data_IF_776426148521
#
_entry.id   IF_776426148521
#
_cell.length_a   1.000
_cell.length_b   1.000
_cell.length_c   1.000
_cell.angle_alpha   90.00
_cell.angle_beta   90.00
_cell.angle_gamma   90.00
#
_symmetry.space_group_name_H-M   'P 1'
#
loop_
_entity.id
_entity.type
_entity.pdbx_description
1 polymer ?
#
# COMPACT_ATOMS: atom_id res chain seq x y z
N UNK A 1 -15.54 0.58 9.47
CA UNK A 1 -16.40 0.76 7.86
C UNK A 1 -16.73 -0.47 6.93
N UNK A 2 -15.25 -1.19 6.50
CA UNK A 2 -15.30 -1.68 5.63
C UNK A 2 -15.12 -3.61 6.32
N UNK A 3 -16.04 -3.67 7.18
CA UNK A 3 -15.45 -5.05 7.52
C UNK A 3 -16.67 -6.34 6.49
N UNK A 4 -16.54 -7.42 6.23
CA UNK A 4 -16.63 -7.71 5.47
C UNK A 4 -18.07 -8.80 6.23
N UNK A 5 -18.62 -9.39 5.46
CA UNK A 5 -19.60 -10.52 6.07
C UNK A 5 -19.49 -11.95 5.41
N UNK A 6 -19.55 -12.51 6.43
CA UNK A 6 -19.48 -14.10 5.89
C UNK A 6 -20.49 -14.68 4.85
N UNK A 7 -21.61 -14.19 4.69
CA UNK A 7 -22.74 -14.26 3.74
C UNK A 7 -22.01 -13.79 2.36
N UNK A 8 -21.55 -12.57 2.23
CA UNK A 8 -21.19 -11.68 0.96
C UNK A 8 -20.03 -13.04 0.68
N UNK A 9 -19.15 -13.32 1.81
CA UNK A 9 -18.00 -14.29 1.45
C UNK A 9 -18.54 -15.39 1.06
N UNK A 10 -19.59 -16.28 0.93
CA UNK A 10 -19.90 -17.15 0.55
C UNK A 10 -20.66 -17.15 -0.78
N UNK A 11 -21.08 -16.03 -0.83
CA UNK A 11 -21.60 -15.55 -2.83
C UNK A 11 -20.00 -15.30 -3.45
N UNK A 12 -19.70 -14.51 -3.29
CA UNK A 12 -17.98 -14.85 -3.66
C UNK A 12 -17.44 -15.97 -4.05
N UNK A 13 -17.23 -16.42 -2.81
CA UNK A 13 -16.67 -17.92 -2.87
C UNK A 13 -17.69 -19.20 -4.23
N UNK A 14 -18.94 -18.79 -4.23
CA UNK A 14 -18.95 -19.45 -5.20
C UNK A 14 -19.23 -18.81 -6.41
N UNK A 15 -18.99 -17.69 -6.59
CA UNK A 15 -19.26 -17.10 -8.25
C UNK A 15 -17.50 -17.24 -8.73
N UNK A 16 -16.47 -17.72 -7.02
CA UNK A 16 -15.66 -18.18 -8.10
C UNK A 16 -14.94 -19.72 -8.12
N UNK A 17 -16.02 -20.50 -7.79
CA UNK A 17 -16.10 -21.79 -8.03
C UNK A 17 -15.35 -22.81 -8.47
N UNK A 18 -15.80 -22.36 -10.05
CA UNK A 18 -15.50 -22.82 -11.48
C UNK A 18 -13.62 -22.31 -11.82
N UNK A 19 -13.46 -21.53 -11.52
CA UNK A 19 -12.34 -20.79 -11.41
C UNK A 19 -11.01 -21.36 -10.41
N UNK A 20 -11.76 -21.77 -9.59
CA UNK A 20 -11.17 -22.49 -8.23
C UNK A 20 -10.97 -24.13 -8.11
N UNK A 21 -11.58 -24.46 -9.08
CA UNK A 21 -11.20 -26.14 -9.74
C UNK A 21 -10.84 -25.73 -10.55
N UNK A 22 -10.75 -24.88 -11.96
CA UNK A 22 -9.48 -24.98 -13.11
C UNK A 22 -8.10 -24.80 -12.19
N UNK A 23 -8.08 -24.04 -11.31
CA UNK A 23 -6.75 -23.63 -10.74
C UNK A 23 -6.33 -25.02 -9.57
N UNK A 24 -6.88 -26.18 -9.65
CA UNK A 24 -6.80 -27.34 -8.93
C UNK A 24 -7.03 -27.44 -7.56
N UNK A 25 -8.15 -26.78 -7.02
CA UNK A 25 -8.21 -26.06 -5.40
C UNK A 25 -9.96 -26.60 -5.07
N UNK A 26 -9.50 -26.57 -3.80
CA UNK A 26 -11.18 -26.98 -3.31
C UNK A 26 -12.56 -25.80 -4.02
N UNK A 27 -13.34 -26.26 -4.95
CA UNK A 27 -14.51 -25.18 -5.16
C UNK A 27 -15.44 -24.81 -3.94
N UNK A 28 -15.04 -25.13 -2.82
CA UNK A 28 -15.94 -24.55 -1.90
C UNK A 28 -14.74 -24.03 -1.10
N UNK A 29 -14.29 -22.68 0.13
CA UNK A 29 -14.25 -22.26 0.95
C UNK A 29 -14.04 -22.65 2.00
N UNK A 30 -13.45 -23.25 3.14
CA UNK A 30 -13.43 -23.64 4.68
C UNK A 30 -12.91 -22.32 5.19
N UNK A 31 -14.30 -21.72 5.68
CA UNK A 31 -14.13 -20.61 6.54
C UNK A 31 -14.09 -20.65 7.76
N UNK A 32 -14.20 -22.08 8.26
CA UNK A 32 -13.60 -22.67 9.81
C UNK A 32 -12.47 -22.08 10.60
N UNK A 33 -11.87 -22.01 9.51
CA UNK A 33 -10.08 -22.07 9.82
C UNK A 33 -9.54 -20.40 9.78
N UNK A 34 -10.50 -19.80 9.47
CA UNK A 34 -10.43 -18.23 9.56
C UNK A 34 -9.83 -17.81 11.14
N UNK A 35 -8.77 -17.40 10.51
CA UNK A 35 -8.91 -16.37 11.76
C UNK A 35 -8.01 -15.11 11.77
N UNK A 36 -8.03 -13.89 12.40
CA UNK A 36 -7.17 -13.16 12.60
C UNK A 36 -6.73 -12.82 13.45
N UNK A 37 -4.92 -12.29 13.28
CA UNK A 37 -4.37 -12.15 14.50
C UNK A 37 -4.37 -11.14 15.19
N UNK A 38 -3.92 -11.24 16.46
CA UNK A 38 -4.78 -10.99 17.72
C UNK A 38 -3.23 -9.01 17.74
N UNK A 39 -4.03 -8.12 17.91
CA UNK A 39 -3.06 -6.86 17.82
C UNK A 39 -1.93 -6.77 18.68
N UNK A 40 -2.40 -7.46 19.94
CA UNK A 40 -1.84 -6.97 21.40
C UNK A 40 -0.25 -7.79 20.99
N UNK A 41 -0.59 -9.12 20.37
CA UNK A 41 0.47 -10.03 19.96
C UNK A 41 1.65 -9.31 19.23
N UNK A 42 1.17 -8.78 17.90
CA UNK A 42 1.91 -7.76 16.88
C UNK A 42 2.48 -6.80 17.64
N UNK A 43 2.09 -6.32 18.40
CA UNK A 43 2.69 -4.64 19.24
C UNK A 43 3.86 -5.26 20.43
N UNK A 44 3.61 -6.62 20.72
CA UNK A 44 4.18 -7.55 21.64
C UNK A 44 5.55 -7.81 21.02
N UNK A 45 5.36 -8.31 19.91
CA UNK A 45 6.49 -9.07 19.02
C UNK A 45 7.40 -7.27 18.27
N UNK A 46 6.85 -6.46 18.22
CA UNK A 46 7.61 -5.00 17.60
C UNK A 46 8.45 -4.99 19.00
N UNK A 47 7.76 -4.77 20.20
CA UNK A 47 8.75 -4.35 21.41
C UNK A 47 9.86 -5.24 21.75
N UNK A 48 9.49 -6.66 21.55
CA UNK A 48 10.16 -7.26 22.12
C UNK A 48 11.89 -7.77 21.01
N UNK A 49 11.39 -7.32 19.22
CA UNK A 49 12.13 -6.81 18.39
C UNK A 49 13.57 -5.82 18.30
N UNK A 50 12.69 -5.06 19.57
CA UNK A 50 13.38 -3.45 19.33
C UNK A 50 14.00 -2.93 18.02
N UNK A 51 12.99 -2.75 17.20
CA UNK A 51 12.87 -2.27 16.50
C UNK A 51 12.55 -0.34 16.70
N UNK A 52 13.24 0.31 15.82
CA UNK A 52 13.87 1.74 16.27
C UNK A 52 12.53 2.36 15.93
N UNK A 53 11.37 2.17 14.82
CA UNK A 53 10.79 2.51 14.11
C UNK A 53 9.75 1.94 13.58
N UNK A 54 8.41 1.85 13.87
CA UNK A 54 6.78 1.48 13.30
C UNK A 54 5.92 2.48 12.54
N UNK A 55 5.38 1.94 11.44
CA UNK A 55 4.47 2.40 10.96
C UNK A 55 3.09 2.08 11.13
N UNK A 56 2.04 2.66 11.46
CA UNK A 56 0.42 1.85 11.59
C UNK A 56 -0.16 2.94 10.04
N UNK A 57 -0.99 2.16 9.94
CA UNK A 57 -2.21 2.12 9.01
C UNK A 57 -3.76 1.70 9.13
N UNK A 58 -4.75 2.68 8.66
CA UNK A 58 -5.83 2.35 8.71
C UNK A 58 -6.00 3.07 10.31
N UNK A 59 -5.77 3.79 10.64
CA UNK A 59 -6.30 4.87 11.69
C UNK A 59 -4.62 5.21 12.52
N UNK A 60 -4.21 5.77 13.82
CA UNK A 60 -3.16 5.85 14.88
C UNK A 60 -3.69 5.11 15.63
N UNK A 61 -2.11 4.68 16.54
CA UNK A 61 -2.66 3.40 17.68
C UNK A 61 -3.30 4.50 18.81
N UNK A 62 -4.18 3.61 19.83
CA UNK A 62 -4.87 4.22 20.78
C UNK A 62 -3.59 4.41 21.76
N UNK A 63 -3.97 5.68 22.56
CA UNK A 63 -3.00 6.33 23.46
C UNK A 63 -1.95 5.58 24.45
N UNK A 64 -2.75 4.19 24.80
CA UNK A 64 -2.06 3.46 25.66
C UNK A 64 -1.12 2.28 24.94
N UNK A 65 -0.81 2.07 23.50
CA UNK A 65 0.06 1.49 22.66
C UNK A 65 1.32 2.80 22.26
N UNK A 66 0.25 3.64 21.92
CA UNK A 66 1.43 5.08 21.42
C UNK A 66 2.43 5.39 22.68
N UNK A 67 2.10 5.24 23.90
CA UNK A 67 2.80 5.50 25.49
C UNK A 67 3.86 4.69 25.57
N UNK A 68 3.29 2.91 25.73
CA UNK A 68 4.54 2.45 25.28
C UNK A 68 5.59 2.09 24.36
N UNK A 69 4.79 2.41 23.08
CA UNK A 69 5.90 2.48 21.98
C UNK A 69 7.13 3.34 22.27
N UNK A 70 6.41 4.49 22.54
CA UNK A 70 6.97 5.74 23.07
C UNK A 70 8.59 5.56 24.06
N UNK A 71 7.90 5.18 25.31
CA UNK A 71 8.27 4.54 26.46
C UNK A 71 9.54 3.28 26.41
N UNK A 72 9.31 2.76 24.51
CA UNK A 72 10.26 1.89 24.09
C UNK A 72 11.25 2.69 23.68
N UNK A 73 11.10 3.54 23.19
CA UNK A 73 12.34 4.69 22.19
C UNK A 73 12.05 4.28 20.83
N UNK A 74 10.75 4.19 20.44
CA UNK A 74 10.04 3.70 18.81
C UNK A 74 9.75 4.55 18.26
N UNK A 75 10.04 5.09 17.39
CA UNK A 75 9.03 6.36 16.55
C UNK A 75 8.25 5.63 15.37
N UNK A 76 7.32 6.76 16.20
CA UNK A 76 5.63 6.22 15.18
C UNK A 76 5.78 6.77 14.04
N UNK A 77 5.03 6.49 12.84
CA UNK A 77 4.78 6.81 11.42
C UNK A 77 3.57 6.62 11.09
N UNK A 78 2.75 7.32 11.34
CA UNK A 78 1.15 7.70 11.35
C UNK A 78 1.15 7.53 9.71
N UNK A 79 0.33 6.77 9.01
CA UNK A 79 -0.20 6.94 7.52
C UNK A 79 -1.84 7.69 7.35
N UNK A 80 -1.30 8.67 6.30
CA UNK A 80 -2.86 9.07 5.60
C UNK A 80 -3.12 9.35 4.42
N UNK A 81 -4.13 9.85 3.75
CA UNK A 81 -4.43 9.94 3.10
C UNK A 81 -5.21 11.17 1.93
N UNK A 82 -5.47 11.70 3.51
CA UNK A 82 -6.27 13.18 3.43
C UNK A 82 -5.36 14.08 4.37
N UNK A 83 -5.37 15.29 4.53
CA UNK A 83 -5.52 16.26 5.24
C UNK A 83 -6.07 16.06 6.20
N UNK A 84 -7.43 15.66 6.57
CA UNK A 84 -8.27 15.40 7.80
C UNK A 84 -7.82 14.11 8.43
N UNK A 85 -7.41 13.41 8.00
CA UNK A 85 -6.34 12.04 8.54
C UNK A 85 -4.95 12.02 9.04
N UNK A 86 -4.24 13.07 8.38
CA UNK A 86 -2.82 13.50 8.62
C UNK A 86 -3.52 14.74 9.92
N UNK A 87 -4.31 15.25 10.41
CA UNK A 87 -4.43 15.84 11.35
C UNK A 87 -4.74 14.52 12.68
N UNK A 88 -5.33 13.75 11.88
CA UNK A 88 -6.03 12.96 13.12
C UNK A 88 -4.58 12.19 13.52
N UNK A 89 -3.68 11.83 12.85
CA UNK A 89 -2.11 11.32 13.32
C UNK A 89 -1.32 11.95 14.06
N UNK A 90 -1.49 13.23 13.56
CA UNK A 90 -0.75 14.49 14.48
C UNK A 90 -1.33 14.25 15.98
N UNK A 91 -2.73 14.43 15.94
CA UNK A 91 -3.73 14.44 17.46
C UNK A 91 -3.45 12.75 18.33
N UNK A 92 -2.76 11.93 17.30
CA UNK A 92 -2.69 10.33 18.09
C UNK A 92 -1.04 10.14 18.01
N UNK A 93 -0.47 11.50 18.05
CA UNK A 93 1.16 11.55 18.87
C UNK A 93 2.02 10.82 18.15
N UNK A 94 1.45 10.87 16.47
CA UNK A 94 3.04 10.33 15.28
C UNK A 94 3.78 11.18 15.42
N UNK A 95 5.15 10.68 14.99
CA UNK A 95 6.35 11.29 14.94
C UNK A 95 6.56 11.60 13.49
N UNK A 96 5.94 11.11 13.09
CA UNK A 96 5.87 11.58 11.53
C UNK A 96 4.70 11.18 10.80
N UNK A 97 4.43 11.75 9.52
CA UNK A 97 3.51 11.11 9.03
C UNK A 97 3.70 11.37 7.38
N UNK A 98 3.36 9.52 7.09
CA UNK A 98 2.97 8.86 5.43
C UNK A 98 2.03 9.17 4.76
N UNK A 99 2.07 10.33 3.84
CA UNK A 99 1.32 10.85 2.76
C UNK A 99 0.83 10.47 1.89
N UNK A 100 0.07 9.40 1.32
CA UNK A 100 -0.56 8.09 0.51
C UNK A 100 -0.81 9.04 -0.49
N UNK A 101 -0.77 9.34 -1.67
CA UNK A 101 -1.08 9.97 -3.02
C UNK A 101 -1.97 8.97 -3.32
N UNK A 102 -3.33 9.21 -4.25
CA UNK A 102 -3.89 8.14 -5.24
C UNK A 102 -2.90 7.46 -6.52
N UNK A 103 -1.80 7.90 -6.33
CA UNK A 103 -0.84 7.36 -6.95
C UNK A 103 -0.42 5.54 -7.37
N UNK A 104 -0.16 6.04 -5.53
CA UNK A 104 0.58 4.68 -5.06
C UNK A 104 -0.11 3.27 -4.90
N UNK A 105 0.79 2.45 -5.64
CA UNK A 105 0.06 1.07 -5.78
C UNK A 105 0.15 0.12 -4.08
N UNK A 106 -0.85 -1.04 -4.52
CA UNK A 106 -0.92 -1.14 -2.75
C UNK A 106 -2.47 -0.89 -2.15
N UNK A 107 -2.60 -1.12 -0.70
CA UNK A 107 -4.04 -0.86 -0.54
C UNK A 107 -3.83 0.50 0.05
N UNK A 108 -4.80 1.31 -0.18
CA UNK A 108 -5.01 3.11 0.50
C UNK A 108 -5.41 2.88 1.41
N UNK A 109 -4.58 3.48 2.43
CA UNK A 109 -4.39 3.71 3.69
C UNK A 109 -5.32 4.85 4.38
N UNK A 110 -6.77 4.87 3.83
CA UNK A 110 -7.72 5.70 4.53
C UNK A 110 -8.26 4.84 5.58
N UNK A 111 -8.83 5.75 6.45
CA UNK A 111 -9.94 5.46 7.58
C UNK A 111 -10.76 6.13 8.35
N UNK A 112 -10.66 7.37 7.92
CA UNK A 112 -11.56 8.54 8.70
C UNK A 112 -12.40 8.91 7.13
N UNK A 113 -12.20 8.90 5.98
CA UNK A 113 -12.72 9.21 4.45
C UNK A 113 -13.05 8.18 4.32
N UNK A 114 -14.27 8.41 3.30
CA UNK A 114 -14.30 7.39 2.44
C UNK A 114 -13.89 6.72 1.15
N UNK A 115 -13.89 6.35 0.22
CA UNK A 115 -12.85 5.57 -0.22
C UNK A 115 -12.89 6.98 -1.89
N UNK A 116 -13.87 7.84 -2.04
CA UNK A 116 -14.27 8.63 -3.04
C UNK A 116 -12.95 9.49 -2.11
N UNK A 117 -13.63 10.03 -1.44
CA UNK A 117 -12.53 11.63 -0.94
C UNK A 117 -11.20 11.28 -0.29
N UNK A 118 -11.03 9.93 -0.15
CA UNK A 118 -9.87 9.41 0.05
C UNK A 118 -8.50 9.27 -1.15
N UNK A 119 -8.83 9.47 -2.37
CA UNK A 119 -8.47 9.48 -3.83
C UNK A 119 -7.93 10.83 -3.94
N UNK A 120 -7.17 11.59 -3.07
CA UNK A 120 -6.48 12.74 -3.46
C UNK A 120 -4.93 12.34 -3.73
N UNK A 121 -4.53 13.46 -4.71
CA UNK A 121 -3.02 13.20 -5.90
C UNK A 121 -2.27 13.57 -4.60
N UNK A 122 -1.18 13.01 -4.76
CA UNK A 122 0.00 13.81 -3.78
C UNK A 122 0.74 15.11 -4.04
N UNK A 123 0.46 15.16 -5.23
CA UNK A 123 0.96 16.97 -5.44
C UNK A 123 -0.50 17.80 -4.80
N UNK A 124 -1.13 17.53 -4.78
CA UNK A 124 -2.65 18.44 -3.65
C UNK A 124 -2.21 18.15 -2.42
N UNK A 125 -2.04 16.77 -1.65
CA UNK A 125 -2.24 16.47 -0.44
C UNK A 125 -0.84 17.21 0.17
N UNK A 126 0.52 16.48 -0.91
CA UNK A 126 1.87 16.97 0.54
C UNK A 126 1.86 18.60 0.38
N UNK A 127 1.60 19.37 -0.29
CA UNK A 127 1.77 21.11 -0.33
C UNK A 127 0.76 21.69 0.94
N UNK A 128 -0.70 21.15 1.33
CA UNK A 128 -1.79 21.22 2.25
C UNK A 128 -1.46 20.58 3.49
N UNK A 129 -1.14 19.73 3.40
CA UNK A 129 -0.39 19.12 4.40
C UNK A 129 1.36 20.04 5.57
N UNK A 130 2.12 20.07 4.66
CA UNK A 130 3.27 21.08 4.81
C UNK A 130 3.07 22.50 5.42
N UNK A 131 1.95 23.16 4.79
CA UNK A 131 0.90 24.43 5.81
C UNK A 131 0.63 23.85 6.96
N UNK A 132 0.00 22.72 7.18
CA UNK A 132 -1.11 22.25 8.15
C UNK A 132 -0.35 21.65 9.44
N UNK A 133 0.60 21.36 9.49
CA UNK A 133 1.73 20.08 10.14
C UNK A 133 2.71 20.83 10.36
N UNK A 134 3.00 21.06 12.00
CA UNK A 134 4.55 21.04 12.09
C UNK A 134 5.14 19.68 12.54
N UNK A 135 4.90 18.44 11.57
CA UNK A 135 5.49 17.03 11.90
C UNK A 135 6.36 16.55 10.28
N UNK A 136 7.47 16.01 10.33
CA UNK A 136 8.24 15.70 9.31
C UNK A 136 7.40 15.23 8.24
N UNK A 137 7.02 15.10 6.73
CA UNK A 137 5.90 14.31 6.03
C UNK A 137 6.80 13.69 5.31
N UNK A 138 6.20 12.52 4.98
CA UNK A 138 7.20 11.23 4.49
C UNK A 138 6.30 11.16 3.11
N UNK A 139 6.38 11.48 2.00
CA UNK A 139 5.98 11.42 0.10
C UNK A 139 5.80 9.82 -0.24
N UNK A 140 4.81 9.64 -0.14
CA UNK A 140 4.30 8.38 -1.10
C UNK A 140 3.06 8.18 -1.60
N UNK A 141 3.61 7.52 -3.05
CA UNK A 141 2.94 7.03 -4.08
C UNK A 141 3.49 8.22 -5.20
N UNK A 142 3.31 7.54 -6.51
CA UNK A 142 3.86 8.34 -7.86
C UNK A 142 5.58 8.67 -7.98
N UNK A 143 5.97 8.10 -6.46
CA UNK A 143 7.40 8.11 -6.30
C UNK A 143 8.51 6.61 -7.19
N UNK A 144 9.09 7.38 -8.34
CA UNK A 144 10.29 6.14 -8.79
C UNK A 144 11.14 6.48 -9.88
N UNK A 145 11.26 8.05 -9.70
CA UNK A 145 12.54 8.72 -10.40
C UNK A 145 13.10 9.99 -9.47
N UNK A 146 14.61 10.52 -9.75
CA UNK A 146 15.12 11.27 -9.29
C UNK A 146 13.86 12.66 -9.49
N UNK A 147 13.48 12.77 -10.68
CA UNK A 147 12.47 13.99 -10.95
C UNK A 147 11.25 13.67 -9.93
N UNK A 148 10.98 12.97 -9.61
CA UNK A 148 9.76 12.78 -8.71
C UNK A 148 10.07 13.01 -7.28
N UNK A 149 11.24 12.10 -6.44
CA UNK A 149 12.21 12.49 -4.80
C UNK A 149 11.90 14.28 -5.30
N UNK A 150 12.70 14.98 -6.02
CA UNK A 150 12.80 16.27 -6.48
C UNK A 150 11.78 16.75 -6.10
N UNK A 151 10.54 16.67 -6.92
CA UNK A 151 9.08 17.36 -6.67
C UNK A 151 8.76 16.74 -5.49
N UNK A 152 8.49 16.33 -4.68
CA UNK A 152 8.31 15.58 -3.68
C UNK A 152 9.33 16.92 -2.54
N UNK A 153 9.90 16.81 -2.35
CA UNK A 153 11.06 17.00 -1.32
C UNK A 153 10.69 18.95 -1.54
N UNK A 154 11.36 19.43 -2.76
CA UNK A 154 10.09 21.36 -2.89
C UNK A 154 8.78 21.21 -2.52
N UNK A 155 7.76 20.18 -2.19
CA UNK A 155 6.59 20.49 -2.25
C UNK A 155 6.69 20.19 -0.85
N UNK A 156 7.52 20.23 -0.04
CA UNK A 156 7.42 19.97 1.88
C UNK A 156 7.64 18.68 1.88
N UNK A 157 7.83 17.83 1.68
CA UNK A 157 8.03 16.25 2.07
C UNK A 157 9.98 16.66 2.62
N UNK A 158 9.85 15.66 4.13
CA UNK A 158 10.83 15.55 4.91
C UNK A 158 11.62 14.28 4.49
N UNK A 159 11.20 13.43 3.78
CA UNK A 159 11.37 12.16 3.05
C UNK A 159 10.18 11.46 2.05
N UNK A 160 10.78 10.31 1.50
CA UNK A 160 10.20 9.39 0.24
C UNK A 160 10.05 7.95 0.83
N UNK A 161 8.57 7.41 0.14
CA UNK A 161 8.66 6.13 0.47
C UNK A 161 8.61 5.98 -0.67
N UNK A 162 9.25 4.82 -0.98
CA UNK A 162 8.56 3.84 -2.49
C UNK A 162 8.79 2.43 -2.30
N UNK A 163 7.47 2.26 -3.20
CA UNK A 163 7.54 1.00 -3.33
C UNK A 163 7.48 0.21 -4.41
N UNK A 164 6.39 0.39 -5.27
CA UNK A 164 7.07 -0.39 -6.68
C UNK A 164 8.25 -0.33 -7.33
N UNK A 165 8.79 0.73 -7.44
CA UNK A 165 10.34 0.32 -7.70
C UNK A 165 11.06 -0.02 -7.28
N UNK A 166 11.09 -0.50 -5.45
CA UNK A 166 11.74 -1.24 -5.36
C UNK A 166 11.36 -2.77 -5.32
N UNK A 167 9.87 -3.10 -5.40
CA UNK A 167 8.87 -4.48 -5.82
C UNK A 167 9.41 -5.24 -7.08
N UNK A 168 9.77 -3.83 -8.16
CA UNK A 168 10.00 -4.91 -9.36
C UNK A 168 11.50 -5.09 -9.27
N UNK A 169 12.58 -4.83 -7.96
CA UNK A 169 13.72 -5.29 -8.03
C UNK A 169 14.38 -6.50 -8.27
N UNK A 170 15.54 -7.04 -8.76
CA UNK A 170 15.60 -8.44 -8.60
C UNK A 170 15.85 -9.31 -7.07
N UNK A 171 15.82 -8.46 -5.98
CA UNK A 171 15.91 -8.90 -5.11
C UNK A 171 14.72 -8.81 -4.39
N UNK A 172 13.66 -7.80 -4.69
CA UNK A 172 12.35 -8.87 -4.08
C UNK A 172 11.44 -9.92 -4.45
N UNK A 173 11.05 -10.38 -3.36
CA UNK A 173 10.41 -11.72 -3.60
C UNK A 173 9.63 -11.83 -4.30
N UNK A 174 8.75 -10.82 -4.74
CA UNK A 174 7.52 -11.06 -6.18
C UNK A 174 8.36 -12.01 -6.95
N UNK A 175 7.55 -12.95 -7.93
CA UNK A 175 7.87 -14.06 -8.52
C UNK A 175 7.99 -13.08 -10.22
N UNK A 176 8.89 -13.65 -10.78
CA UNK A 176 9.47 -13.09 -11.92
C UNK A 176 8.25 -12.45 -12.78
N UNK A 177 7.32 -13.69 -12.94
CA UNK A 177 6.40 -13.36 -13.87
C UNK A 177 5.28 -11.55 -13.48
N UNK A 178 5.29 -11.61 -12.47
CA UNK A 178 4.87 -10.73 -11.90
C UNK A 178 6.01 -9.32 -11.86
N UNK A 179 7.14 -9.33 -11.92
CA UNK A 179 8.03 -8.35 -12.42
C UNK A 179 8.38 -7.90 -13.39
N UNK A 180 7.79 -9.29 -14.44
CA UNK A 180 8.14 -8.14 -15.98
C UNK A 180 6.93 -7.94 -16.35
N UNK A 181 6.14 -8.15 -15.88
CA UNK A 181 4.71 -7.82 -15.93
C UNK A 181 4.69 -6.16 -15.35
N UNK A 182 4.95 -6.06 -14.52
CA UNK A 182 4.80 -4.15 -14.11
C UNK A 182 5.65 -3.63 -14.83
N UNK A 183 7.26 -4.21 -14.80
CA UNK A 183 7.77 -3.52 -15.72
C UNK A 183 7.26 -2.94 -17.08
N UNK A 184 6.97 -3.71 -17.11
CA UNK A 184 6.29 -3.84 -18.99
C UNK A 184 5.41 -2.61 -18.84
N UNK A 185 4.34 -2.19 -17.90
CA UNK A 185 3.14 -1.58 -17.73
C UNK A 185 3.44 -0.21 -17.58
N UNK A 186 2.30 0.80 -18.17
CA UNK A 186 1.56 1.69 -18.98
C UNK A 186 1.47 2.66 -17.60
N UNK A 187 1.34 4.35 -17.46
CA UNK A 187 0.80 4.75 -16.92
C UNK A 187 -0.91 4.51 -16.34
N UNK A 188 -1.29 3.99 -17.48
CA UNK A 188 -2.43 3.99 -17.47
C UNK A 188 -2.90 1.78 -16.95
N UNK A 189 -1.76 1.19 -16.82
CA UNK A 189 -2.12 -0.23 -16.89
C UNK A 189 -2.77 -0.94 -15.21
N UNK A 190 -3.04 0.59 -14.53
CA UNK A 190 -3.49 0.38 -13.23
C UNK A 190 -5.38 0.96 -12.74
N UNK A 191 -5.51 -0.20 -12.07
CA UNK A 191 -6.79 0.44 -11.35
C UNK A 191 -7.07 0.80 -10.00
N UNK A 192 -8.17 1.06 -9.48
CA UNK A 192 -8.48 0.87 -7.70
C UNK A 192 -9.97 -0.15 -7.64
N UNK A 193 -9.63 -1.15 -7.36
CA UNK A 193 -10.30 -2.86 -6.63
C UNK A 193 -10.50 -3.10 -5.07
N UNK A 194 -11.62 -3.56 -4.87
CA UNK A 194 -11.43 -4.24 -3.22
C UNK A 194 -11.49 -5.59 -3.17
N UNK A 195 -11.36 -6.01 -5.05
CA UNK A 195 -11.63 -7.61 -5.40
C UNK A 195 -10.46 -8.41 -4.80
N UNK A 196 -9.20 -8.34 -4.23
CA UNK A 196 -8.26 -9.27 -3.57
C UNK A 196 -8.23 -8.78 -2.27
N UNK A 197 -8.51 -7.98 -1.42
CA UNK A 197 -8.27 -8.05 -0.52
C UNK A 197 -9.63 -7.52 0.64
N UNK A 198 -10.27 -7.05 -0.10
CA UNK A 198 -11.37 -6.36 0.83
C UNK A 198 -11.27 -4.93 0.91
N UNK A 199 -10.48 -4.44 0.52
CA UNK A 199 -9.82 -3.07 0.81
C UNK A 199 -9.34 -2.24 -0.49
N UNK A 200 -10.18 -1.14 -0.45
CA UNK A 200 -9.67 -0.56 -2.06
C UNK A 200 -8.12 -0.22 -2.15
N UNK A 201 -7.95 -0.73 -3.22
CA UNK A 201 -6.11 -1.35 -3.39
C UNK A 201 -5.70 -0.42 -5.23
N UNK A 202 -4.78 0.02 -5.30
CA UNK A 202 -4.34 -0.14 -6.80
C UNK A 202 -3.32 -1.10 -7.35
N UNK A 203 -4.15 -1.87 -8.05
CA UNK A 203 -3.34 -3.14 -8.67
C UNK A 203 -3.35 -3.16 -10.23
N UNK A 204 -2.52 -3.53 -10.93
CA UNK A 204 -2.42 -3.52 -12.58
C UNK A 204 -4.10 -4.11 -12.81
N UNK A 205 -4.32 -3.76 -13.46
CA UNK A 205 -5.68 -4.35 -14.24
C UNK A 205 -5.46 -5.80 -14.75
N UNK A 206 -6.38 -6.45 -15.05
CA UNK A 206 -6.07 -8.00 -15.46
C UNK A 206 -7.45 -9.04 -15.39
N UNK A 207 -7.45 -10.52 -16.00
CA UNK A 207 -8.21 -10.86 -16.73
C UNK A 207 -9.55 -11.19 -15.37
N UNK A 208 -8.74 -10.97 -14.57
CA UNK A 208 -9.55 -11.49 -13.16
C UNK A 208 -10.71 -10.78 -12.90
N UNK A 209 -9.70 -8.98 -12.68
CA UNK A 209 -10.86 -7.56 -12.45
C UNK A 209 -12.23 -7.61 -13.02
N UNK A 210 -11.80 -8.23 -14.67
CA UNK A 210 -12.42 -8.02 -15.63
C UNK A 210 -13.70 -8.70 -15.82
N UNK A 211 -13.74 -9.73 -15.33
CA UNK A 211 -14.36 -10.74 -15.12
C UNK A 211 -15.85 -10.93 -14.08
N UNK A 212 -14.89 -10.64 -12.59
CA UNK A 212 -15.58 -10.27 -11.36
C UNK A 212 -16.46 -8.75 -12.17
N UNK A 213 -15.62 -7.70 -12.31
CA UNK A 213 -16.65 -6.32 -12.41
C UNK A 213 -17.69 -6.86 -13.58
N UNK A 214 -17.64 -7.56 -14.77
CA UNK A 214 -18.69 -8.12 -15.63
C UNK A 214 -19.42 -8.95 -15.27
N UNK A 215 -19.47 -9.67 -14.35
CA UNK A 215 -20.17 -10.49 -13.51
C UNK A 215 -20.94 -9.47 -12.58
N UNK A 216 -20.61 -8.89 -11.99
CA UNK A 216 -21.19 -7.76 -10.96
C UNK A 216 -20.73 -8.22 -9.55
N UNK A 217 -19.92 -8.76 -9.48
CA UNK A 217 -19.03 -9.62 -7.93
C UNK A 217 -18.90 -8.39 -6.97
N UNK A 218 -19.38 -8.75 -6.22
CA UNK A 218 -19.35 -7.30 -5.36
C UNK A 218 -17.89 -7.72 -4.33
N UNK A 219 -17.09 -7.00 -4.04
CA UNK A 219 -16.14 -7.66 -2.70
C UNK A 219 -16.62 -8.17 -1.52
N UNK A 220 -16.22 -8.93 -0.65
CA UNK A 220 -16.80 -9.96 0.49
C UNK A 220 -16.33 -8.57 1.30
N UNK A 221 -15.65 -7.53 1.16
CA UNK A 221 -15.19 -7.06 2.42
C UNK A 221 -14.04 -7.59 2.67
N UNK A 222 -13.15 -6.48 3.51
CA UNK A 222 -11.95 -7.13 4.42
C UNK A 222 -12.42 -7.64 5.52
N UNK A 223 -11.98 -9.08 6.43
CA UNK A 223 -10.37 -9.72 5.83
C UNK A 223 -11.37 -10.56 5.19
N UNK A 224 -12.44 -11.01 4.90
CA UNK A 224 -13.10 -12.31 4.12
C UNK A 224 -12.36 -12.37 2.61
N UNK A 225 -12.34 -11.24 1.96
CA UNK A 225 -12.22 -11.34 0.66
C UNK A 225 -10.25 -11.86 0.45
N UNK A 226 -9.67 -11.21 1.24
CA UNK A 226 -8.10 -11.30 1.17
C UNK A 226 -8.16 -13.25 1.43
N UNK A 227 -9.08 -14.09 2.42
CA UNK A 227 -9.26 -15.15 2.83
C UNK A 227 -9.38 -15.84 1.68
N UNK A 228 -10.44 -16.12 1.04
CA UNK A 228 -11.07 -16.34 -0.38
C UNK A 228 -9.85 -16.33 -1.40
N UNK A 229 -9.13 -15.06 -1.37
CA UNK A 229 -7.92 -15.00 -2.45
C UNK A 229 -6.74 -15.44 -2.01
N UNK A 230 -6.43 -16.16 -0.89
CA UNK A 230 -5.41 -16.32 -0.32
C UNK A 230 -4.67 -17.60 -1.22
N UNK A 231 -5.01 -18.63 -1.48
CA UNK A 231 -4.55 -19.79 -1.95
C UNK A 231 -4.96 -19.90 -3.57
N UNK A 232 -5.65 -18.98 -3.86
CA UNK A 232 -5.92 -19.10 -5.63
C UNK A 232 -5.11 -18.04 -6.30
N UNK A 233 -4.36 -17.17 -5.28
CA UNK A 233 -3.05 -15.91 -5.43
C UNK A 233 -2.03 -16.99 -6.07
N UNK A 234 -1.70 -18.36 -4.75
CA UNK A 234 -0.60 -19.18 -4.61
C UNK A 234 -0.81 -20.30 -6.09
N UNK A 235 -2.24 -20.80 -5.67
CA UNK A 235 -2.12 -21.42 -7.40
C UNK A 235 -2.19 -20.92 -8.63
N UNK A 236 -2.76 -19.33 -8.78
CA UNK A 236 -2.04 -18.87 -10.43
C UNK A 236 -0.88 -18.52 -10.06
N UNK A 237 0.10 -18.48 -9.47
CA UNK A 237 1.79 -18.34 -9.31
C UNK A 237 2.09 -19.78 -9.76
N UNK A 238 1.18 -20.82 -9.52
CA UNK A 238 2.05 -22.31 -9.54
C UNK A 238 1.67 -22.22 -10.91
N UNK A 239 0.55 -22.41 -11.75
CA UNK A 239 -0.03 -22.05 -12.67
C UNK A 239 0.51 -20.99 -14.53
N UNK A 240 1.29 -20.60 -13.95
CA UNK A 240 1.75 -19.28 -14.63
C UNK A 240 0.53 -18.33 -15.10
N UNK A 241 -0.28 -18.26 -14.10
CA UNK A 241 -1.83 -17.31 -14.51
C UNK A 241 -1.68 -16.08 -14.29
N UNK A 242 -0.96 -15.19 -15.31
CA UNK A 242 -0.37 -13.81 -15.06
C UNK A 242 -1.94 -13.24 -14.79
N UNK A 243 -2.72 -13.62 -15.65
CA UNK A 243 -3.84 -12.56 -15.43
C UNK A 243 -5.23 -13.08 -14.42
N UNK A 244 -4.60 -13.83 -13.52
CA UNK A 244 -5.59 -13.72 -12.27
C UNK A 244 -4.69 -13.28 -11.36
N UNK A 245 -3.41 -12.84 -11.28
CA UNK A 245 -2.75 -12.38 -10.32
C UNK A 245 -2.63 -10.93 -9.15
N UNK A 246 -2.82 -10.70 -8.40
CA UNK A 246 -2.61 -9.47 -7.65
C UNK A 246 -1.56 -8.84 -7.65
N UNK A 247 -1.13 -7.96 -8.16
CA UNK A 247 -0.08 -6.73 -8.81
C UNK A 247 -0.20 -5.79 -8.55
N UNK A 248 0.19 -5.11 -6.72
CA UNK A 248 0.31 -3.80 -6.36
C UNK A 248 1.15 -2.91 -7.35
N UNK A 249 0.71 -2.44 -8.25
CA UNK A 249 1.48 -1.10 -8.92
C UNK A 249 1.08 0.20 -9.19
N UNK A 250 1.95 1.39 -8.77
CA UNK A 250 1.64 2.45 -8.90
C UNK A 250 1.26 3.28 -9.83
N UNK A 251 1.24 4.25 -10.05
CA UNK A 251 0.73 4.98 -11.66
C UNK A 251 2.26 5.31 -11.96
N UNK A 252 3.19 5.33 -11.91
CA UNK A 252 4.77 5.88 -12.11
C UNK A 252 5.37 4.56 -12.52
N UNK A 253 4.58 3.61 -12.86
CA UNK A 253 5.35 2.33 -13.67
C UNK A 253 6.29 2.40 -14.76
N UNK A 254 6.48 3.43 -15.59
CA UNK A 254 6.82 3.71 -16.56
C UNK A 254 8.38 4.70 -15.99
N UNK A 255 8.51 4.84 -14.93
CA UNK A 255 9.84 5.31 -14.24
C UNK A 255 10.20 3.86 -13.84
N UNK A 256 9.77 2.96 -13.83
CA UNK A 256 10.82 1.77 -13.19
C UNK A 256 11.61 1.19 -14.17
N UNK A 257 12.69 0.66 -13.89
CA UNK A 257 13.49 -0.21 -14.88
C UNK A 257 14.06 -0.99 -14.04
N UNK A 258 14.46 -2.61 -14.33
CA UNK A 258 14.47 -3.61 -13.68
C UNK A 258 16.47 -3.43 -13.54
N UNK A 259 16.33 -2.20 -12.34
CA UNK A 259 17.44 -2.13 -11.59
C UNK A 259 17.27 -2.95 -10.61
N UNK A 260 18.66 -2.56 -9.42
CA UNK A 260 19.01 -3.75 -8.33
C UNK A 260 18.12 -2.50 -7.20
N UNK A 261 17.76 -3.20 -5.98
CA UNK A 261 17.06 -2.27 -4.86
C UNK A 261 18.18 -0.92 -4.50
N UNK A 262 20.17 -1.50 -4.37
CA UNK A 262 20.69 -0.60 -4.59
C UNK A 262 20.76 0.47 -5.49
N UNK A 263 20.88 0.25 -6.62
CA UNK A 263 20.71 1.59 -7.26
C UNK A 263 19.58 1.91 -7.41
N UNK A 264 18.42 1.37 -6.93
CA UNK A 264 17.42 2.53 -7.09
C UNK A 264 17.22 3.39 -5.99
N UNK A 265 18.12 2.85 -4.68
CA UNK A 265 18.42 3.45 -3.30
C UNK A 265 19.09 4.57 -3.76
N UNK A 266 20.36 4.34 -4.17
CA UNK A 266 21.52 5.82 -4.70
C UNK A 266 21.02 6.57 -5.79
N UNK A 267 20.12 6.17 -6.49
CA UNK A 267 19.17 7.11 -7.45
C UNK A 267 18.46 8.54 -6.33
N UNK A 268 17.71 7.66 -5.21
CA UNK A 268 16.56 8.36 -4.52
C UNK A 268 17.66 9.23 -3.80
N UNK A 269 19.24 8.45 -3.18
CA UNK A 269 19.66 9.27 -2.07
C UNK A 269 20.29 10.57 -2.82
N UNK A 270 20.91 10.43 -4.01
CA UNK A 270 21.60 11.73 -4.82
C UNK A 270 20.03 12.52 -4.70
N UNK A 271 19.48 12.54 -5.49
CA UNK A 271 18.43 13.54 -6.08
C UNK A 271 17.68 13.84 -4.31
N UNK A 272 17.79 13.10 -3.35
CA UNK A 272 17.53 13.94 -1.89
C UNK A 272 18.67 14.93 -1.74
N UNK A 273 20.03 14.47 -1.57
CA UNK A 273 20.86 15.24 -1.56
C UNK A 273 21.39 16.23 -2.33
N UNK A 274 20.77 16.21 -3.43
CA UNK A 274 20.68 18.21 -4.69
C UNK A 274 19.73 18.82 -4.59
N UNK A 275 18.78 17.91 -3.82
CA UNK A 275 17.54 19.51 -3.10
C UNK A 275 17.65 19.72 -1.94
N UNK A 276 18.57 18.86 -0.71
CA UNK A 276 19.02 19.50 0.20
C UNK A 276 20.10 20.65 0.30
N UNK A 277 20.97 20.15 -1.05
CA UNK A 277 22.05 21.46 -1.10
C UNK A 277 21.94 22.71 -2.09
N UNK A 278 20.28 22.15 -2.69
CA UNK A 278 20.05 23.75 -2.90
C UNK A 278 19.40 24.70 -2.18
N UNK A 279 18.35 23.74 -0.67
CA UNK A 279 17.56 24.71 0.22
C UNK A 279 18.29 25.35 0.71
N UNK A 280 19.76 24.98 1.46
CA UNK A 280 20.90 25.12 2.37
C UNK A 280 21.13 26.73 1.24
N UNK A 281 21.56 26.76 0.26
CA UNK A 281 22.19 27.57 -0.83
C UNK A 281 21.03 29.05 -0.51
N UNK A 282 19.92 28.88 -0.74
CA UNK A 282 18.71 29.69 -0.72
C UNK A 282 18.22 29.70 0.78
N UNK A 283 18.80 29.42 1.42
CA UNK A 283 18.28 29.97 3.04
C UNK A 283 16.93 29.41 3.68
N UNK A 284 16.38 28.33 3.02
CA UNK A 284 14.86 27.90 3.35
C UNK A 284 15.01 26.58 3.82
#
# INVERSE_FOLDING_TARGET
>A
RDRGSLEQAEKVAYALSDLRKELGLEEKVDFSRFSEPEFESQLDAVLETGVPVVSCTFGGFREVYGEKLHQAGVYILGAATTLREAKVQRAADSDAVILQGVEAGGPRLYFESDPEEASVGLSVLLPEAARALKLPLIASGGIGSAFSVKGAMMAGASAVMVGSALACSPEAGAPKLMRDAMIAASDTATCLTDLFSGRLERVMKNGLIEALSRAGVRSAGYPYQRYIMQDMMEAAVRAGRQDLLRMPLGQAANAFSCRSAAETLSEIRTALLEVIELMDKEGK
#
